data_IF_234212423710
#
_entry.id   IF_234212423710
#
_cell.length_a   1.000
_cell.length_b   1.000
_cell.length_c   1.000
_cell.angle_alpha   90.00
_cell.angle_beta   90.00
_cell.angle_gamma   90.00
#
_symmetry.space_group_name_H-M   'P 1'
#
loop_
_entity.id
_entity.type
_entity.pdbx_description
1 polymer ?
#
# COMPACT_ATOMS: atom_id res chain seq x y z
N UNK A 1 -20.63 1.17 -33.65
CA UNK A 1 -20.27 1.68 -32.51
C UNK A 1 -20.34 1.33 -31.22
N UNK A 2 -19.02 1.05 -31.06
CA UNK A 2 -18.75 0.60 -29.56
C UNK A 2 -18.15 1.65 -28.81
N UNK A 3 -19.50 2.14 -27.91
CA UNK A 3 -19.13 2.50 -26.49
C UNK A 3 -18.48 2.56 -25.64
N UNK A 4 -17.68 2.83 -25.07
CA UNK A 4 -16.42 1.88 -23.79
C UNK A 4 -17.46 2.77 -22.51
N UNK A 5 -18.85 1.79 -22.06
CA UNK A 5 -19.50 2.07 -21.02
C UNK A 5 -17.98 2.31 -19.79
N UNK A 6 -17.66 3.19 -19.57
CA UNK A 6 -16.97 3.39 -18.05
C UNK A 6 -18.21 2.88 -17.44
N UNK A 7 -17.58 1.58 -16.47
CA UNK A 7 -18.31 1.13 -15.12
C UNK A 7 -18.87 2.28 -14.93
N UNK A 8 -19.88 2.01 -14.04
CA UNK A 8 -20.58 3.25 -13.42
C UNK A 8 -20.22 2.89 -11.99
N UNK A 9 -20.04 3.99 -11.51
CA UNK A 9 -19.14 4.05 -10.36
C UNK A 9 -20.24 3.77 -9.29
N UNK A 10 -19.56 2.18 -8.48
CA UNK A 10 -20.86 2.20 -7.61
C UNK A 10 -21.15 3.16 -6.62
N UNK A 11 -22.37 3.38 -6.31
CA UNK A 11 -22.69 4.72 -5.17
C UNK A 11 -21.91 4.57 -3.78
N UNK A 12 -21.27 5.41 -3.50
CA UNK A 12 -20.52 5.30 -2.04
C UNK A 12 -21.55 4.78 -0.78
N UNK A 13 -20.91 3.82 -0.60
CA UNK A 13 -21.59 3.41 0.77
C UNK A 13 -22.04 4.74 1.79
N UNK A 14 -22.42 4.42 2.76
CA UNK A 14 -23.00 5.35 4.00
C UNK A 14 -21.85 6.41 3.98
N UNK A 15 -21.55 7.40 3.87
CA UNK A 15 -20.61 8.59 4.77
C UNK A 15 -20.31 8.09 5.97
N UNK A 16 -19.79 7.62 6.24
CA UNK A 16 -18.96 7.65 7.82
C UNK A 16 -18.85 9.32 7.99
N UNK A 17 -19.68 9.30 9.92
CA UNK A 17 -20.09 10.96 10.32
C UNK A 17 -18.13 11.59 9.92
N UNK A 18 -16.99 10.88 10.41
CA UNK A 18 -16.25 11.19 10.39
C UNK A 18 -15.09 11.40 9.32
N UNK A 19 -15.86 11.19 8.04
CA UNK A 19 -15.38 11.28 6.78
C UNK A 19 -14.11 12.13 6.26
N UNK A 20 -14.55 13.16 6.62
CA UNK A 20 -13.74 14.49 6.53
C UNK A 20 -12.50 14.85 7.51
N UNK A 21 -12.78 14.72 8.72
CA UNK A 21 -11.99 14.80 9.56
C UNK A 21 -10.79 13.86 9.40
N UNK A 22 -10.67 12.39 8.82
CA UNK A 22 -9.83 11.58 8.94
C UNK A 22 -8.80 11.86 7.70
N UNK A 23 -9.93 12.44 6.65
CA UNK A 23 -8.90 13.00 5.39
C UNK A 23 -7.68 14.13 5.51
N UNK A 24 -8.76 15.47 6.24
CA UNK A 24 -8.51 16.04 7.15
C UNK A 24 -6.77 15.79 7.66
N UNK A 25 -7.20 14.74 8.51
CA UNK A 25 -6.10 14.43 9.96
C UNK A 25 -5.05 13.35 8.83
N UNK A 26 -5.12 12.42 7.86
CA UNK A 26 -4.22 12.06 6.82
C UNK A 26 -3.55 13.55 6.24
N UNK A 27 -3.90 14.53 5.94
CA UNK A 27 -3.51 15.67 4.94
C UNK A 27 -2.16 15.99 6.40
N UNK A 28 -2.62 16.36 7.33
CA UNK A 28 -2.15 17.06 8.38
C UNK A 28 -0.74 16.08 8.64
N UNK A 29 -1.05 15.26 9.13
CA UNK A 29 0.28 13.77 8.86
C UNK A 29 1.10 13.30 8.13
N UNK A 30 0.75 13.73 7.03
CA UNK A 30 1.44 13.52 5.35
C UNK A 30 2.27 14.84 5.40
N UNK A 31 1.74 15.63 5.63
CA UNK A 31 2.39 16.93 5.62
C UNK A 31 3.35 17.08 7.17
N UNK A 32 3.30 16.98 8.08
CA UNK A 32 4.40 16.59 8.88
C UNK A 32 5.19 15.41 8.83
N UNK A 33 4.97 14.28 8.42
CA UNK A 33 6.33 13.52 8.01
C UNK A 33 7.02 14.01 6.99
N UNK A 34 6.39 14.61 5.91
CA UNK A 34 7.29 15.31 4.78
C UNK A 34 8.25 16.19 5.21
N UNK A 35 7.85 17.10 5.85
CA UNK A 35 8.60 18.17 6.13
C UNK A 35 9.56 17.97 7.88
N UNK A 36 9.93 16.68 8.18
CA UNK A 36 10.46 16.11 8.91
C UNK A 36 11.61 15.29 8.01
N UNK A 37 11.23 15.35 6.62
CA UNK A 37 12.13 14.51 5.85
C UNK A 37 11.76 12.64 5.66
N UNK A 38 10.51 12.44 6.68
CA UNK A 38 10.63 10.87 6.79
C UNK A 38 9.31 10.35 5.53
N UNK A 39 9.58 9.48 5.17
CA UNK A 39 9.02 9.09 4.11
C UNK A 39 8.01 8.59 4.58
N UNK A 40 6.70 8.89 3.55
CA UNK A 40 5.26 9.48 3.16
C UNK A 40 4.46 7.77 2.01
N UNK A 41 4.52 6.58 2.61
CA UNK A 41 3.71 6.03 1.12
C UNK A 41 2.54 5.51 1.20
N UNK A 42 1.47 5.41 -0.24
CA UNK A 42 0.22 5.31 0.05
C UNK A 42 0.69 3.79 -1.09
N UNK A 43 -0.41 2.81 -0.15
CA UNK A 43 -0.09 1.27 -1.13
C UNK A 43 -1.43 1.07 -1.16
N UNK A 44 -1.57 -0.02 -2.39
CA UNK A 44 -2.58 -0.84 -2.75
C UNK A 44 -2.30 -1.61 -3.66
N UNK A 45 -3.68 -2.64 -3.72
CA UNK A 45 -4.05 -3.66 -4.72
C UNK A 45 -4.46 -2.99 -6.10
N UNK A 46 -3.72 -3.06 -7.22
CA UNK A 46 -4.36 -2.35 -8.52
C UNK A 46 -5.59 -3.44 -9.11
N UNK A 47 -6.86 -3.05 -8.78
CA UNK A 47 -8.07 -4.14 -9.52
C UNK A 47 -7.22 -4.93 -10.83
N UNK A 48 -7.71 -6.24 -10.91
CA UNK A 48 -7.37 -7.50 -11.40
C UNK A 48 -7.73 -7.01 -13.13
N UNK A 49 -7.41 -6.31 -13.66
CA UNK A 49 -7.45 -6.38 -15.13
C UNK A 49 -7.35 -6.84 -15.92
N UNK A 50 -6.37 -7.99 -15.51
CA UNK A 50 -5.53 -9.45 -15.84
C UNK A 50 -5.69 -10.89 -15.42
N UNK A 51 -6.88 -11.29 -15.24
CA UNK A 51 -7.41 -12.90 -15.22
C UNK A 51 -6.53 -13.52 -13.57
N UNK A 52 -4.93 -13.51 -14.02
CA UNK A 52 -3.69 -14.55 -13.66
C UNK A 52 -2.86 -13.25 -12.72
N UNK A 53 -2.79 -12.31 -12.63
CA UNK A 53 -1.67 -11.33 -11.82
C UNK A 53 -1.97 -10.15 -10.90
N UNK A 54 -1.44 -9.80 -10.03
CA UNK A 54 -2.17 -8.95 -8.71
C UNK A 54 -0.97 -8.18 -8.75
N UNK A 55 -1.02 -6.67 -9.31
CA UNK A 55 0.07 -5.73 -9.00
C UNK A 55 -0.65 -4.75 -7.92
N UNK A 56 0.27 -5.47 -6.69
CA UNK A 56 0.37 -4.79 -5.18
C UNK A 56 1.48 -3.61 -5.53
N UNK A 57 1.05 -2.42 -5.23
CA UNK A 57 2.30 -0.91 -5.41
C UNK A 57 2.56 -0.11 -4.20
N UNK A 58 3.49 0.27 -4.19
CA UNK A 58 3.87 1.43 -3.35
C UNK A 58 4.18 2.70 -4.13
N UNK A 59 3.80 4.14 -3.97
CA UNK A 59 3.36 5.01 -4.15
C UNK A 59 4.52 6.13 -3.44
N UNK A 60 5.68 6.43 -3.48
CA UNK A 60 6.58 7.50 -2.69
C UNK A 60 5.75 8.65 -2.55
N UNK A 61 4.98 9.57 -2.00
CA UNK A 61 4.55 10.55 -2.04
C UNK A 61 5.46 11.88 -2.19
N UNK A 62 6.74 11.67 -0.98
CA UNK A 62 7.73 12.50 -1.25
C UNK A 62 8.59 12.70 -2.72
N UNK A 63 8.43 11.20 -2.97
CA UNK A 63 9.66 11.57 -4.60
C UNK A 63 9.21 11.07 -5.60
N UNK A 64 7.83 11.12 -6.04
CA UNK A 64 6.84 10.94 -7.07
C UNK A 64 7.68 9.64 -7.46
N UNK A 65 7.45 8.35 -6.57
CA UNK A 65 8.61 6.81 -7.24
C UNK A 65 7.50 6.31 -6.98
N UNK A 66 7.13 5.23 -8.28
CA UNK A 66 6.12 3.85 -7.92
C UNK A 66 7.50 2.61 -8.10
N UNK A 67 6.90 1.51 -6.95
CA UNK A 67 7.55 0.10 -6.88
C UNK A 67 6.44 -0.82 -7.06
N UNK A 68 6.27 -1.36 -8.16
CA UNK A 68 5.17 -2.59 -7.96
C UNK A 68 5.86 -4.01 -8.00
N UNK A 69 5.15 -5.00 -7.22
CA UNK A 69 5.50 -6.02 -6.94
C UNK A 69 4.17 -7.01 -7.87
N UNK A 70 4.56 -7.45 -8.90
CA UNK A 70 2.97 -8.27 -9.88
C UNK A 70 3.24 -9.57 -9.12
N UNK A 71 2.55 -10.31 -8.40
CA UNK A 71 1.90 -11.17 -7.41
C UNK A 71 1.33 -12.43 -8.57
N UNK A 72 1.33 -13.78 -8.33
CA UNK A 72 1.11 -14.65 -9.49
C UNK A 72 0.12 -15.84 -8.61
N UNK A 73 0.13 -15.31 -7.28
CA UNK A 73 -0.80 -16.39 -6.37
C UNK A 73 -1.89 -15.39 -6.21
N UNK A 74 -2.00 -14.98 -4.60
CA UNK A 74 -3.09 -14.82 -3.94
C UNK A 74 -2.66 -13.04 -3.32
N UNK A 75 -3.68 -11.85 -3.48
CA UNK A 75 -4.13 -10.80 -2.35
C UNK A 75 -3.61 -11.25 -1.06
N UNK A 76 -2.93 -11.14 -0.43
CA UNK A 76 -2.51 -11.37 1.07
C UNK A 76 -1.74 -10.33 1.89
N UNK A 77 -1.98 -10.50 3.05
CA UNK A 77 -1.31 -9.15 4.09
C UNK A 77 0.00 -9.55 3.52
N UNK A 78 0.47 -10.71 3.67
CA UNK A 78 1.69 -11.07 3.85
C UNK A 78 2.97 -10.90 2.30
N UNK A 79 2.33 -10.59 1.32
CA UNK A 79 2.41 -10.46 -0.12
C UNK A 79 2.51 -8.70 0.30
N UNK A 80 1.73 -8.55 0.09
CA UNK A 80 1.40 -6.49 0.72
C UNK A 80 2.87 -6.24 1.45
N UNK A 81 2.75 -6.66 2.81
CA UNK A 81 3.95 -6.44 3.61
C UNK A 81 5.20 -7.24 2.73
N UNK A 82 5.80 -7.79 2.26
CA UNK A 82 6.89 -8.21 1.27
C UNK A 82 7.18 -7.44 0.51
N UNK A 83 6.14 -6.76 -0.58
CA UNK A 83 5.81 -5.79 -1.41
C UNK A 83 6.58 -4.54 -0.75
N UNK A 84 5.87 -4.06 0.50
CA UNK A 84 6.46 -2.97 1.01
C UNK A 84 7.78 -2.67 1.49
N UNK A 85 8.36 -4.34 2.29
CA UNK A 85 9.67 -4.81 2.13
C UNK A 85 11.21 -4.15 1.15
N UNK A 86 9.98 -4.72 -0.18
CA UNK A 86 10.91 -4.79 -1.25
C UNK A 86 11.24 -3.12 -2.01
N UNK A 87 9.91 -2.41 -1.42
CA UNK A 87 10.04 -1.06 -1.80
C UNK A 87 11.48 -0.23 -0.92
N UNK A 88 11.34 -0.68 0.39
CA UNK A 88 12.40 -0.17 1.49
C UNK A 88 13.72 -0.04 0.99
N UNK A 89 13.82 -1.80 0.66
CA UNK A 89 15.06 -2.65 1.12
C UNK A 89 15.70 -2.08 -0.80
N UNK A 90 15.04 -1.60 -1.75
CA UNK A 90 15.58 -0.91 -3.34
C UNK A 90 15.37 0.43 -3.53
N UNK A 91 14.88 0.94 -2.94
CA UNK A 91 14.11 2.59 -3.18
C UNK A 91 14.22 3.60 -1.45
N UNK A 92 13.42 3.06 -1.02
CA UNK A 92 13.28 3.93 0.33
C UNK A 92 14.58 3.88 1.27
N UNK A 93 15.43 2.89 1.53
CA UNK A 93 16.63 3.27 2.41
C UNK A 93 17.17 4.17 2.03
N UNK A 94 17.58 3.86 0.52
CA UNK A 94 18.84 5.08 -0.26
C UNK A 94 18.28 6.26 -0.16
N UNK A 95 16.95 6.45 -0.75
CA UNK A 95 16.30 7.71 -0.59
C UNK A 95 16.08 8.33 0.66
N UNK A 96 15.95 7.70 2.04
CA UNK A 96 15.56 8.36 3.29
C UNK A 96 16.63 7.46 4.39
N UNK A 97 17.99 7.84 3.55
CA UNK A 97 19.18 7.36 4.88
C UNK A 97 19.03 7.42 6.04
N UNK A 98 18.67 8.58 6.80
CA UNK A 98 18.01 9.34 8.02
C UNK A 98 16.62 8.90 8.64
N UNK A 99 15.87 8.13 7.82
CA UNK A 99 14.60 7.81 8.52
C UNK A 99 14.40 7.25 9.83
N UNK A 100 13.76 7.06 10.50
CA UNK A 100 13.35 6.71 11.84
C UNK A 100 12.21 6.55 12.02
N UNK A 101 11.36 7.15 10.80
CA UNK A 101 9.48 6.88 10.81
C UNK A 101 9.18 6.57 9.46
N UNK A 102 8.42 5.44 9.36
CA UNK A 102 7.69 5.41 7.88
C UNK A 102 5.93 5.72 7.90
N UNK A 103 5.27 6.65 7.83
CA UNK A 103 3.87 6.80 7.10
C UNK A 103 3.31 5.85 6.10
N UNK A 104 2.48 5.09 6.45
CA UNK A 104 1.52 4.07 5.32
C UNK A 104 0.37 4.51 5.34
N UNK A 105 -0.07 5.11 4.40
CA UNK A 105 -1.50 5.42 3.89
C UNK A 105 -1.82 4.03 2.93
N UNK A 106 -2.87 3.57 3.33
CA UNK A 106 -3.65 2.63 2.84
C UNK A 106 -5.04 2.59 3.13
N UNK A 107 -5.95 1.64 2.13
CA UNK A 107 -7.03 1.52 2.29
C UNK A 107 -8.23 0.45 3.30
N UNK A 108 -9.00 0.66 3.87
CA UNK A 108 -9.58 0.20 5.09
C UNK A 108 -9.77 -1.35 4.65
N UNK A 109 -10.06 -1.88 3.20
CA UNK A 109 -10.03 -3.01 3.06
C UNK A 109 -9.18 -4.14 2.29
N UNK A 110 -9.54 -5.09 1.86
CA UNK A 110 -8.38 -5.82 0.96
C UNK A 110 -7.46 -6.16 2.15
N UNK A 111 -6.08 -6.58 1.38
CA UNK A 111 -4.84 -7.36 2.14
C UNK A 111 -4.26 -6.66 3.38
N UNK A 112 -4.79 -4.76 3.15
CA UNK A 112 -4.45 -3.83 4.03
C UNK A 112 -5.46 -3.41 5.06
N UNK A 113 -6.34 -4.33 5.24
CA UNK A 113 -7.92 -3.94 5.37
C UNK A 113 -7.29 -3.52 7.32
N UNK A 114 -7.73 -2.39 7.88
CA UNK A 114 -7.61 -1.87 8.97
C UNK A 114 -8.02 -3.06 9.70
N UNK A 115 -9.23 -3.55 9.81
CA UNK A 115 -9.83 -4.82 10.61
C UNK A 115 -8.46 -5.91 10.88
N UNK A 116 -7.74 -6.34 9.42
CA UNK A 116 -6.97 -7.63 9.25
C UNK A 116 -6.01 -7.51 10.90
N UNK A 117 -6.15 -8.90 11.19
CA UNK A 117 -4.83 -8.86 12.46
C UNK A 117 -4.04 -9.09 11.75
N UNK A 118 -3.62 -9.78 10.52
CA UNK A 118 -2.70 -10.64 9.66
C UNK A 118 -1.77 -9.20 9.31
N UNK A 119 -2.32 -8.16 8.95
CA UNK A 119 -1.73 -7.15 8.63
C UNK A 119 -0.84 -6.19 9.49
N UNK A 120 -1.82 -6.62 10.92
CA UNK A 120 -0.97 -5.65 11.54
C UNK A 120 0.32 -6.55 12.12
N UNK A 121 0.27 -7.55 12.17
CA UNK A 121 1.41 -8.46 12.54
C UNK A 121 2.21 -8.73 11.67
N UNK A 122 1.98 -8.76 10.33
CA UNK A 122 2.81 -8.06 9.07
C UNK A 122 3.28 -6.73 8.99
N UNK A 123 2.86 -5.66 9.54
CA UNK A 123 3.45 -4.56 9.89
C UNK A 123 4.46 -4.27 11.04
N UNK A 124 4.22 -5.44 11.76
CA UNK A 124 5.25 -5.53 13.36
C UNK A 124 6.43 -6.37 12.37
N UNK A 125 6.12 -7.10 11.39
CA UNK A 125 7.45 -7.67 10.90
C UNK A 125 8.14 -6.69 10.21
N UNK A 126 7.65 -5.49 9.66
CA UNK A 126 7.77 -4.58 8.95
C UNK A 126 8.77 -3.43 9.70
N UNK A 127 8.41 -3.49 10.89
CA UNK A 127 8.98 -2.02 11.73
C UNK A 127 10.14 -3.26 12.35
N UNK A 128 9.95 -3.94 12.14
CA UNK A 128 11.74 -4.77 13.31
C UNK A 128 12.85 -5.00 12.41
N UNK A 129 12.16 -5.31 10.91
CA UNK A 129 13.14 -5.87 9.31
C UNK A 129 13.50 -3.84 9.37
N UNK A 130 13.09 -2.81 9.84
CA UNK A 130 13.49 -1.73 9.16
C UNK A 130 13.95 -0.80 10.20
N UNK A 131 13.26 -1.12 11.63
CA UNK A 131 14.15 -0.59 12.62
C UNK A 131 12.86 0.74 12.76
N UNK A 132 11.87 1.19 12.19
CA UNK A 132 11.63 2.19 11.78
C UNK A 132 10.66 1.88 12.70
N UNK A 133 9.80 3.18 13.52
CA UNK A 133 8.67 3.57 13.75
C UNK A 133 7.11 3.77 12.75
N UNK A 134 6.69 1.98 12.66
CA UNK A 134 5.93 2.40 11.44
C UNK A 134 4.40 3.15 11.87
N UNK A 135 3.86 4.28 11.50
CA UNK A 135 2.81 5.08 11.56
C UNK A 135 1.97 4.64 10.01
N UNK A 136 0.49 3.94 10.68
CA UNK A 136 -0.42 3.30 9.29
C UNK A 136 -1.81 4.26 9.92
N UNK A 137 -2.32 5.03 8.41
CA UNK A 137 -3.57 5.83 8.27
C UNK A 137 -4.56 5.37 7.95
N UNK A 138 -5.22 4.47 7.41
CA UNK A 138 -6.63 3.82 6.92
C UNK A 138 -7.22 5.49 6.34
N UNK A 139 -7.69 4.99 4.72
CA UNK A 139 -8.63 5.65 4.08
C UNK A 139 -10.30 5.44 4.78
N UNK A 140 -11.26 6.62 4.93
CA UNK A 140 -12.56 5.77 5.42
C UNK A 140 -13.04 4.69 4.41
N UNK A 141 -13.92 3.82 4.88
CA UNK A 141 -14.62 2.65 4.09
C UNK A 141 -15.26 3.44 2.92
N UNK A 142 -15.10 2.75 1.95
CA UNK A 142 -15.86 3.49 0.95
C UNK A 142 -15.14 4.55 -0.31
N UNK A 143 -13.87 4.88 0.36
CA UNK A 143 -13.42 5.88 -0.35
C UNK A 143 -12.10 5.97 -1.16
N UNK A 144 -11.79 4.39 -1.10
CA UNK A 144 -10.35 4.19 -1.95
C UNK A 144 -9.91 5.03 -3.18
N UNK A 145 -10.57 5.90 -3.94
CA UNK A 145 -10.65 6.90 -5.41
C UNK A 145 -9.90 7.91 -4.73
N UNK A 146 -9.70 8.04 -3.40
CA UNK A 146 -8.91 8.86 -3.01
C UNK A 146 -7.46 8.45 -2.45
N UNK A 147 -7.53 7.39 -2.30
CA UNK A 147 -5.78 6.87 -1.69
C UNK A 147 -5.14 7.52 -3.28
N UNK A 148 -3.72 8.18 -2.68
CA UNK A 148 -3.06 8.81 -3.80
C UNK A 148 -2.35 7.67 -5.08
N UNK A 149 -1.92 6.40 -4.39
CA UNK A 149 -1.67 5.32 -5.62
C UNK A 149 -2.27 5.41 -6.50
N UNK A 150 -3.54 5.58 -6.52
CA UNK A 150 -5.03 5.35 -7.26
C UNK A 150 -4.82 6.53 -8.84
N UNK A 151 -4.11 7.71 -8.34
CA UNK A 151 -4.68 8.92 -8.86
C UNK A 151 -2.58 9.26 -10.00
N UNK A 152 -1.81 8.89 -8.78
CA UNK A 152 -0.60 9.50 -9.19
C UNK A 152 0.49 7.84 -9.95
N UNK A 153 0.06 6.33 -9.63
CA UNK A 153 0.37 5.56 -10.03
C UNK A 153 -0.37 4.77 -11.05
N UNK A 154 -1.63 3.91 -10.27
CA UNK A 154 -2.20 3.00 -11.14
C UNK A 154 -2.55 3.90 -12.16
N UNK A 155 -3.21 5.13 -12.70
CA UNK A 155 -4.09 5.61 -13.82
C UNK A 155 -2.95 5.34 -14.79
N UNK A 156 -1.53 6.10 -14.49
CA UNK A 156 -0.65 6.06 -15.33
C UNK A 156 -0.44 4.91 -15.74
N UNK A 157 -0.18 3.54 -15.08
CA UNK A 157 0.02 1.92 -15.30
C UNK A 157 -1.35 1.57 -16.30
N UNK A 158 -2.52 2.29 -15.91
CA UNK A 158 -3.85 1.63 -17.01
C UNK A 158 -3.53 3.00 -18.42
N UNK A 159 -3.20 3.48 -18.69
CA UNK A 159 -2.71 4.05 -19.96
C UNK A 159 -1.76 3.79 -20.16
N UNK A 160 -0.27 3.36 -20.20
CA UNK A 160 0.42 2.96 -20.36
C UNK A 160 0.13 1.19 -21.37
N UNK A 161 -0.56 0.53 -20.71
CA UNK A 161 -0.83 -0.70 -21.39
C UNK A 161 -2.20 -0.69 -21.89
N UNK A 162 -2.50 0.43 -21.79
CA UNK A 162 -3.91 0.22 -22.85
C UNK A 162 -4.12 0.21 -23.84
N UNK A 163 -4.80 -0.94 -24.60
CA UNK A 163 -4.47 -1.22 -26.04
C UNK A 163 -3.27 -2.20 -26.44
N UNK A 164 -2.68 -2.86 -25.13
CA UNK A 164 -1.23 -2.94 -25.55
C UNK A 164 -1.92 -5.23 -25.02
N UNK A 165 -1.31 -5.85 -25.91
CA UNK A 165 -1.62 -7.09 -25.55
C UNK A 165 -0.80 -7.74 -23.99
N UNK A 166 -1.28 -8.17 -23.36
CA UNK A 166 -0.69 -8.35 -21.68
C UNK A 166 -0.78 -9.96 -22.10
N UNK A 167 0.40 -10.65 -23.14
CA UNK A 167 0.71 -12.01 -23.02
C UNK A 167 1.39 -12.71 -22.16
N UNK A 168 2.28 -11.99 -21.38
CA UNK A 168 2.94 -13.03 -20.65
C UNK A 168 3.21 -12.03 -19.42
N UNK A 169 3.68 -12.53 -18.23
CA UNK A 169 3.77 -11.64 -16.81
C UNK A 169 5.15 -10.92 -17.45
N UNK A 170 6.03 -10.86 -18.08
CA UNK A 170 7.52 -10.12 -18.28
C UNK A 170 6.87 -8.75 -18.98
N UNK A 171 5.54 -9.42 -20.35
CA UNK A 171 5.31 -7.97 -20.80
C UNK A 171 4.31 -6.91 -19.85
N UNK A 172 3.97 -7.33 -18.94
CA UNK A 172 3.07 -6.98 -17.47
C UNK A 172 3.90 -6.11 -17.11
N UNK A 173 5.03 -6.65 -16.53
CA UNK A 173 6.46 -6.24 -15.82
C UNK A 173 7.06 -5.10 -16.25
N UNK A 174 7.00 -5.33 -17.28
CA UNK A 174 8.03 -4.28 -18.68
C UNK A 174 7.04 -2.88 -18.70
N UNK A 175 5.70 -2.90 -19.19
CA UNK A 175 4.92 -2.54 -19.01
C UNK A 175 5.11 -0.73 -17.64
N UNK A 176 4.87 -1.68 -16.92
CA UNK A 176 4.52 -1.44 -15.26
C UNK A 176 5.73 -0.48 -15.06
N UNK A 177 6.80 -1.11 -15.58
CA UNK A 177 7.86 -0.43 -15.24
C UNK A 177 8.43 0.68 -16.16
N UNK A 178 8.17 0.75 -17.45
CA UNK A 178 8.11 1.71 -18.34
C UNK A 178 7.34 2.88 -17.82
N UNK A 179 6.30 3.12 -17.06
CA UNK A 179 5.40 3.78 -16.57
C UNK A 179 5.71 5.16 -16.03
N UNK A 180 5.96 6.32 -17.12
CA UNK A 180 6.23 7.83 -16.67
C UNK A 180 5.48 8.75 -17.24
N UNK A 181 6.04 9.87 -16.70
CA UNK A 181 4.87 10.80 -16.43
C UNK A 181 5.74 12.03 -16.58
N UNK A 182 4.60 12.90 -17.51
CA UNK A 182 5.67 14.61 -17.64
C UNK A 182 6.18 14.93 -15.77
N UNK A 183 5.18 14.50 -15.35
CA UNK A 183 5.89 15.03 -13.87
C UNK A 183 6.80 14.60 -13.49
N UNK A 184 7.68 13.37 -13.71
CA UNK A 184 8.84 13.18 -13.60
C UNK A 184 8.56 11.44 -12.65
N UNK A 185 7.46 11.27 -12.81
CA UNK A 185 7.30 9.60 -11.95
C UNK A 185 8.03 8.74 -12.84
N UNK A 186 8.37 7.69 -11.92
CA UNK A 186 9.26 6.85 -12.49
C UNK A 186 8.87 5.72 -11.64
N UNK A 187 9.36 4.41 -12.07
CA UNK A 187 8.23 3.38 -11.56
C UNK A 187 9.02 2.30 -11.81
N UNK A 188 9.54 1.08 -10.56
CA UNK A 188 10.14 0.03 -10.64
C UNK A 188 9.45 -0.88 -10.80
N UNK A 189 9.56 -2.09 -11.41
CA UNK A 189 8.61 -3.71 -11.19
C UNK A 189 8.95 -4.31 -11.04
N UNK A 190 8.47 -5.76 -10.06
CA UNK A 190 9.32 -7.21 -10.31
C UNK A 190 8.35 -8.08 -10.18
N UNK A 191 8.50 -9.00 -11.36
CA UNK A 191 7.48 -9.96 -10.75
C UNK A 191 8.07 -10.82 -9.32
N UNK A 192 6.82 -10.77 -8.38
CA UNK A 192 6.79 -12.28 -7.36
C UNK A 192 6.02 -13.57 -7.84
N UNK A 193 6.99 -14.50 -7.36
CA UNK A 193 7.11 -16.13 -7.92
C UNK A 193 6.41 -16.23 -6.51
N UNK A 194 6.57 -16.10 -5.43
CA UNK A 194 6.26 -16.78 -4.18
C UNK A 194 5.29 -16.87 -4.10
N UNK A 195 4.51 -17.89 -3.44
CA UNK A 195 3.31 -18.52 -2.74
C UNK A 195 3.41 -17.84 -1.27
N UNK A 196 2.14 -17.24 -1.46
CA UNK A 196 1.09 -17.32 -0.06
C UNK A 196 0.03 -18.14 0.49
N UNK A 197 0.08 -18.62 2.04
CA UNK A 197 -0.84 -18.88 2.44
C UNK A 197 -2.23 -18.15 2.57
N UNK A 198 -3.43 -18.44 2.33
CA UNK A 198 -4.62 -17.68 2.61
C UNK A 198 -5.04 -18.29 4.41
N UNK A 199 -6.27 -18.04 4.65
CA UNK A 199 -6.92 -18.22 5.80
C UNK A 199 -6.19 -18.33 6.74
N UNK A 200 -5.14 -17.86 6.76
CA UNK A 200 -4.60 -17.49 8.11
C UNK A 200 -5.03 -16.64 9.05
N UNK A 201 -5.37 -17.77 10.80
CA UNK A 201 -5.58 -16.83 12.01
C UNK A 201 -4.86 -16.47 12.67
N UNK A 202 -4.92 -15.34 12.90
CA UNK A 202 -3.73 -15.11 14.19
C UNK A 202 -3.94 -14.93 15.25
N UNK A 203 -4.08 -16.06 16.36
CA UNK A 203 -4.55 -16.24 18.01
C UNK A 203 -4.20 -14.94 18.59
N UNK A 204 -4.88 -14.99 19.97
CA UNK A 204 -4.54 -13.65 20.40
C UNK A 204 -3.60 -13.49 21.24
N UNK A 205 -2.63 -14.63 21.37
CA UNK A 205 -1.25 -14.54 22.06
C UNK A 205 -0.53 -14.00 21.08
N UNK A 206 -0.56 -14.19 19.86
CA UNK A 206 0.31 -13.89 18.70
C UNK A 206 -0.13 -12.16 18.68
N UNK A 207 -1.40 -12.08 18.34
CA UNK A 207 -1.37 -10.81 18.29
C UNK A 207 -1.05 -9.39 19.45
N UNK A 208 -0.81 -9.78 21.07
CA UNK A 208 -0.97 -9.39 22.35
C UNK A 208 0.61 -9.13 22.45
N UNK A 209 1.32 -9.73 21.39
CA UNK A 209 2.93 -9.48 21.00
C UNK A 209 3.44 -8.14 20.19
N UNK A 210 2.47 -8.01 19.49
CA UNK A 210 2.67 -6.69 18.67
C UNK A 210 2.62 -5.52 19.35
N UNK A 211 3.85 -4.10 19.11
CA UNK A 211 4.32 -3.18 19.70
C UNK A 211 2.89 -2.42 19.48
N UNK A 212 1.61 -2.25 19.25
CA UNK A 212 0.72 -1.44 18.76
C UNK A 212 0.59 -0.24 19.74
N UNK A 213 0.18 1.14 19.24
CA UNK A 213 -0.34 2.16 20.04
C UNK A 213 -1.10 2.55 19.10
N UNK A 214 -2.66 2.73 19.58
CA UNK A 214 -3.67 3.61 19.07
C UNK A 214 -3.52 4.81 19.09
N UNK A 215 -3.84 5.54 18.15
CA UNK A 215 -3.53 7.15 18.44
C UNK A 215 -5.12 7.20 18.86
N UNK A 216 -5.26 8.70 19.36
CA UNK A 216 -6.73 9.21 20.31
C UNK A 216 -7.52 9.39 19.12
N UNK A 217 -7.11 9.64 17.88
CA UNK A 217 -8.08 10.22 16.58
C UNK A 217 -8.63 8.79 15.80
N UNK A 218 -9.35 7.81 16.06
CA UNK A 218 -9.57 6.79 15.32
C UNK A 218 -8.35 5.86 15.02
N UNK A 219 -8.54 5.18 16.42
CA UNK A 219 -7.37 4.46 16.59
C UNK A 219 -7.50 2.91 16.23
N UNK A 220 -8.17 2.88 15.42
CA UNK A 220 -8.84 1.54 14.60
C UNK A 220 -8.15 1.78 13.29
N UNK A 221 -8.62 2.97 12.45
CA UNK A 221 -7.79 3.41 11.59
C UNK A 221 -6.21 4.38 11.65
N UNK A 222 -6.21 4.63 13.00
CA UNK A 222 -4.79 5.24 12.87
C UNK A 222 -4.21 4.75 13.94
N UNK A 223 -2.68 4.45 14.13
CA UNK A 223 -2.22 3.39 14.97
C UNK A 223 -0.74 3.69 14.30
N UNK A 224 0.23 3.80 15.50
CA UNK A 224 1.37 2.90 15.29
C UNK A 224 2.13 1.69 15.78
N UNK A 225 2.85 1.23 15.21
CA UNK A 225 3.74 0.10 15.27
C UNK A 225 5.21 0.50 15.66
N UNK A 226 5.64 0.14 16.89
CA UNK A 226 7.42 0.21 17.14
C UNK A 226 7.76 -1.06 16.50
N UNK A 227 9.68 -1.34 16.55
CA UNK A 227 10.29 -2.17 16.56
C UNK A 227 9.87 -2.84 17.52
N UNK A 228 10.27 -4.53 18.03
CA UNK A 228 10.39 -5.06 18.81
C UNK A 228 11.87 -5.92 18.82
N UNK A 229 11.94 -6.31 20.16
CA UNK A 229 13.43 -7.33 19.88
C UNK A 229 12.75 -8.45 20.11
N UNK A 230 11.21 -8.75 20.14
CA UNK A 230 11.26 -9.96 20.56
C UNK A 230 10.73 -10.85 18.75
N UNK A 231 11.42 -11.34 18.60
CA UNK A 231 10.79 -12.66 17.46
C UNK A 231 9.37 -13.10 17.64
N UNK A 232 8.87 -12.78 16.13
CA UNK A 232 7.43 -13.11 16.05
C UNK A 232 7.61 -14.29 15.27
N UNK A 233 7.59 -15.71 16.19
CA UNK A 233 7.26 -16.98 16.05
C UNK A 233 6.86 -18.00 14.73
#
# INVERSE_FOLDING_TARGET
HYSLQGNAKTREGSSHPDRNAQFEYINTLTKAFQKRGQPVISVDTKKKELGKVIPYGVYDVGKNEGWVAVGTDHDTSDFAIDTILGWWKRMGRQAYSHARELLILADSGGSNGARSRLWKVGIQRLANETSLDVTVSHFPPGTSKWNKIEHRLFSFITQNWRGRPLVSHEVIVNLIGSTTTKTGLRVKAKLSKKKYETGIKISNEDFARIKIKPKRFHGDWNYIIHPSTSKLS
#
